data_IF_119067803253
#
_entry.id   IF_119067803253
#
_cell.length_a   1.000
_cell.length_b   1.000
_cell.length_c   1.000
_cell.angle_alpha   90.00
_cell.angle_beta   90.00
_cell.angle_gamma   90.00
#
_symmetry.space_group_name_H-M   'P 1'
#
loop_
_entity.id
_entity.type
_entity.pdbx_description
1 polymer ?
#
# COMPACT_ATOMS: atom_id res chain seq x y z
N UNK A 1 14.45 21.21 -39.49
CA UNK A 1 13.22 19.91 -40.33
C UNK A 1 14.49 18.74 -39.41
N UNK A 2 14.05 18.13 -38.15
CA UNK A 2 14.36 17.29 -37.75
C UNK A 2 13.39 16.19 -37.40
N UNK A 3 14.09 14.77 -37.92
CA UNK A 3 13.12 13.58 -37.50
C UNK A 3 13.16 13.01 -35.94
N UNK A 4 11.99 12.66 -35.53
CA UNK A 4 11.80 12.47 -34.33
C UNK A 4 12.42 10.88 -34.16
N UNK A 5 12.84 10.55 -33.07
CA UNK A 5 13.50 9.15 -32.90
C UNK A 5 11.86 8.55 -31.97
N UNK A 6 11.54 7.59 -32.22
CA UNK A 6 10.79 6.74 -31.83
C UNK A 6 12.21 5.87 -30.85
N UNK A 7 11.50 5.69 -29.63
CA UNK A 7 11.94 4.44 -28.17
C UNK A 7 11.09 3.09 -28.28
N UNK A 8 11.59 2.66 -29.47
CA UNK A 8 11.10 0.56 -28.93
C UNK A 8 12.69 0.45 -28.08
N UNK A 9 11.63 0.11 -27.36
CA UNK A 9 12.44 -0.77 -26.21
C UNK A 9 11.88 -2.39 -26.52
N UNK A 10 12.30 -2.88 -26.94
CA UNK A 10 12.06 -4.42 -27.04
C UNK A 10 13.51 -5.17 -26.65
N UNK A 11 13.34 -5.10 -25.51
CA UNK A 11 14.59 -6.02 -24.19
C UNK A 11 13.78 -7.01 -24.12
N UNK A 12 13.81 -7.89 -24.83
CA UNK A 12 13.43 -9.31 -24.40
C UNK A 12 14.18 -10.03 -23.40
N UNK A 13 13.90 -10.17 -21.92
CA UNK A 13 15.10 -10.56 -20.71
C UNK A 13 14.22 -12.25 -20.74
N UNK A 14 15.75 -12.70 -21.27
CA UNK A 14 15.89 -14.16 -21.41
C UNK A 14 14.61 -14.43 -20.41
N UNK A 15 14.38 -15.81 -20.08
CA UNK A 15 13.31 -16.63 -19.42
C UNK A 15 14.76 -17.12 -18.13
N UNK A 16 15.02 -16.45 -16.75
CA UNK A 16 15.73 -17.30 -15.42
C UNK A 16 15.18 -18.06 -15.28
N UNK A 17 15.53 -19.38 -14.83
CA UNK A 17 15.04 -20.12 -13.85
C UNK A 17 13.78 -19.95 -13.19
N UNK A 18 12.53 -20.21 -13.78
CA UNK A 18 11.45 -20.53 -13.09
C UNK A 18 11.71 -21.81 -11.82
N UNK A 19 12.34 -21.23 -10.66
CA UNK A 19 12.27 -21.93 -9.54
C UNK A 19 10.91 -22.28 -9.30
N UNK A 20 10.61 -23.74 -9.69
CA UNK A 20 9.89 -24.15 -9.37
C UNK A 20 9.47 -24.27 -7.77
N UNK A 21 9.30 -23.44 -6.66
CA UNK A 21 9.14 -23.98 -5.34
C UNK A 21 7.34 -24.32 -5.07
N UNK A 22 7.14 -25.80 -5.35
CA UNK A 22 6.05 -26.09 -4.44
C UNK A 22 5.64 -25.55 -2.77
N UNK A 23 4.32 -25.12 -2.87
CA UNK A 23 3.99 -25.22 -1.38
C UNK A 23 5.01 -25.73 -0.62
N UNK A 24 5.18 -25.06 0.31
CA UNK A 24 5.71 -24.88 1.75
C UNK A 24 5.37 -23.49 2.29
N UNK A 25 4.45 -23.26 3.46
CA UNK A 25 4.59 -22.07 4.04
C UNK A 25 6.12 -22.00 4.33
N UNK A 26 6.69 -20.82 4.17
CA UNK A 26 7.98 -20.37 4.56
C UNK A 26 6.95 -20.41 6.12
N UNK A 27 8.33 -20.78 7.53
CA UNK A 27 7.64 -20.22 8.44
C UNK A 27 7.53 -18.61 8.37
N UNK A 28 6.69 -18.25 9.32
CA UNK A 28 6.64 -17.04 9.68
C UNK A 28 8.31 -16.57 10.22
N UNK A 29 8.80 -16.22 9.48
CA UNK A 29 10.29 -15.36 10.34
C UNK A 29 9.47 -14.12 10.69
N UNK A 30 9.28 -13.93 11.58
CA UNK A 30 9.34 -12.60 12.19
C UNK A 30 10.51 -11.88 11.44
N UNK A 31 10.71 -10.88 11.37
CA UNK A 31 11.92 -9.83 11.34
C UNK A 31 11.87 -10.32 13.70
N UNK A 32 13.09 -10.76 13.86
CA UNK A 32 13.01 -10.96 15.57
C UNK A 32 13.96 -10.27 15.74
N UNK A 33 14.02 -8.66 15.58
CA UNK A 33 14.70 -7.54 15.44
C UNK A 33 13.79 -6.74 16.70
N UNK A 34 13.81 -6.32 17.77
CA UNK A 34 13.46 -5.15 18.11
C UNK A 34 13.02 -4.08 17.24
N UNK A 35 11.17 -4.21 17.24
CA UNK A 35 10.83 -2.96 16.44
C UNK A 35 12.23 -1.68 16.99
N UNK A 36 12.53 -1.35 15.85
CA UNK A 36 13.23 0.40 15.98
C UNK A 36 12.35 1.26 15.99
N UNK A 37 11.71 1.34 17.36
CA UNK A 37 10.79 2.35 17.64
C UNK A 37 11.28 4.15 16.68
N UNK A 38 11.09 4.49 16.11
CA UNK A 38 11.80 5.69 15.57
C UNK A 38 11.22 6.68 17.14
N UNK A 39 12.06 7.37 17.24
CA UNK A 39 12.00 8.20 18.43
C UNK A 39 10.94 8.88 18.00
N UNK A 40 10.29 9.28 19.38
CA UNK A 40 9.11 9.83 18.59
C UNK A 40 8.89 11.29 17.61
N UNK A 41 8.22 11.58 16.54
CA UNK A 41 8.48 12.37 15.67
C UNK A 41 7.25 13.67 16.46
N UNK A 42 8.03 14.36 17.55
CA UNK A 42 7.25 15.24 18.31
C UNK A 42 7.08 16.83 17.01
N UNK A 43 5.89 16.60 16.58
CA UNK A 43 5.43 17.69 15.59
C UNK A 43 5.81 19.37 15.92
N UNK A 44 6.62 19.45 17.38
CA UNK A 44 6.82 20.93 17.75
C UNK A 44 5.90 21.64 17.49
N UNK A 45 5.68 23.01 17.63
CA UNK A 45 4.85 23.80 16.99
C UNK A 45 3.57 23.64 16.06
N UNK A 46 3.05 24.18 15.83
CA UNK A 46 1.59 23.69 14.59
C UNK A 46 1.89 24.32 13.53
N UNK A 47 2.78 24.06 13.26
CA UNK A 47 3.47 23.49 11.66
C UNK A 47 3.26 22.94 10.99
N UNK A 48 3.09 22.28 9.71
CA UNK A 48 3.60 20.45 9.90
C UNK A 48 4.72 19.93 10.43
N UNK A 49 4.77 18.69 9.92
CA UNK A 49 6.08 18.06 10.44
C UNK A 49 6.07 17.51 8.93
N UNK A 50 6.80 17.69 8.24
CA UNK A 50 6.87 17.19 6.72
C UNK A 50 8.27 15.47 7.01
N UNK A 51 7.29 14.25 6.71
CA UNK A 51 8.69 13.19 6.43
C UNK A 51 8.58 13.02 4.96
N UNK A 52 10.29 12.69 4.42
CA UNK A 52 10.05 12.27 3.36
C UNK A 52 11.07 11.09 3.10
N UNK A 53 10.79 10.02 2.99
CA UNK A 53 11.28 8.95 2.75
C UNK A 53 12.00 8.16 0.82
N UNK A 54 13.03 7.91 0.42
CA UNK A 54 13.16 7.72 -0.73
C UNK A 54 13.72 6.22 -0.92
N UNK A 55 14.23 5.41 0.12
CA UNK A 55 14.59 3.97 0.26
C UNK A 55 16.09 3.72 -0.16
N UNK A 56 16.54 4.69 -0.96
CA UNK A 56 17.86 4.57 -0.75
C UNK A 56 18.93 4.29 -0.30
N UNK A 57 18.44 4.72 1.16
CA UNK A 57 19.35 3.93 2.78
C UNK A 57 18.43 2.97 3.12
N UNK A 58 17.84 2.17 2.59
CA UNK A 58 17.13 0.99 2.81
C UNK A 58 15.78 1.24 3.77
N UNK A 59 15.37 0.95 4.82
CA UNK A 59 14.06 0.94 5.50
C UNK A 59 14.55 1.07 7.58
N UNK A 60 15.62 1.64 7.41
CA UNK A 60 16.12 1.81 8.59
C UNK A 60 15.00 3.17 9.69
N UNK A 61 14.05 3.39 8.75
CA UNK A 61 12.68 4.19 9.59
C UNK A 61 11.83 3.11 9.91
N UNK A 62 11.25 1.82 9.10
CA UNK A 62 10.35 1.69 9.04
C UNK A 62 10.20 0.00 9.68
N UNK A 63 9.26 -0.38 10.27
CA UNK A 63 8.73 -1.57 10.64
C UNK A 63 8.44 -2.77 9.16
N UNK A 64 9.14 -3.72 8.97
CA UNK A 64 8.57 -4.78 7.86
C UNK A 64 8.25 -6.20 8.31
N UNK A 65 7.31 -6.72 7.70
CA UNK A 65 6.97 -8.07 7.91
C UNK A 65 6.68 -8.84 6.27
N UNK A 66 6.59 -10.01 6.06
CA UNK A 66 5.99 -10.77 5.07
C UNK A 66 6.87 -10.78 4.16
N UNK A 67 8.74 -10.59 3.70
CA UNK A 67 9.10 -10.58 2.98
C UNK A 67 9.64 -8.93 2.43
N UNK A 68 9.15 -7.83 3.11
CA UNK A 68 9.40 -6.76 2.26
C UNK A 68 10.72 -6.43 2.23
N UNK A 69 11.23 -6.32 1.14
CA UNK A 69 13.03 -5.99 0.38
C UNK A 69 12.77 -4.86 -0.53
N UNK A 70 14.20 -4.78 -0.29
CA UNK A 70 14.95 -3.73 -1.53
C UNK A 70 14.51 -4.29 -2.79
N UNK A 71 14.32 -3.16 -3.87
CA UNK A 71 14.60 -4.04 -5.07
C UNK A 71 14.66 -2.39 -5.79
N UNK A 72 15.24 -2.20 -7.43
CA UNK A 72 15.71 -1.36 -7.89
C UNK A 72 14.63 -1.63 -8.98
N UNK A 73 14.10 -0.01 -9.96
CA UNK A 73 12.89 -0.40 -10.59
C UNK A 73 14.04 0.91 -11.61
N UNK A 74 14.09 0.47 -12.56
CA UNK A 74 14.88 1.67 -13.35
C UNK A 74 15.81 2.52 -12.99
N UNK A 75 16.63 1.66 -11.63
CA UNK A 75 17.59 2.54 -11.61
C UNK A 75 17.40 3.26 -10.18
N UNK A 76 16.25 3.40 -9.78
CA UNK A 76 15.85 3.97 -8.23
C UNK A 76 15.70 2.79 -7.33
N UNK A 77 16.01 2.84 -6.07
CA UNK A 77 15.51 1.91 -4.78
C UNK A 77 13.99 2.51 -4.65
N UNK A 78 13.35 0.98 -4.47
CA UNK A 78 12.16 0.96 -4.17
C UNK A 78 12.06 0.15 -3.40
N UNK A 79 10.70 0.48 -2.15
CA UNK A 79 10.13 -0.32 -1.13
C UNK A 79 9.41 -1.68 -2.17
N UNK A 80 10.12 -3.24 -2.16
CA UNK A 80 9.12 -4.42 -2.70
C UNK A 80 8.30 -4.74 -1.52
N UNK A 81 7.17 -4.39 -1.54
CA UNK A 81 6.41 -5.82 -0.51
C UNK A 81 6.39 -6.86 -0.61
N UNK A 82 6.10 -7.33 -2.06
CA UNK A 82 6.22 -8.94 -2.32
C UNK A 82 6.36 -9.02 -3.70
N UNK A 83 7.02 -10.09 -4.29
CA UNK A 83 7.88 -10.19 -5.41
C UNK A 83 7.29 -10.74 -6.48
N UNK A 84 7.29 -10.59 -7.67
CA UNK A 84 6.71 -10.90 -8.43
C UNK A 84 6.94 -12.12 -8.75
N UNK A 85 5.53 -13.28 -9.21
CA UNK A 85 5.37 -14.46 -9.15
C UNK A 85 5.25 -15.20 -7.60
N UNK A 86 5.31 -14.33 -6.45
CA UNK A 86 4.66 -15.29 -5.33
C UNK A 86 3.24 -14.89 -5.26
N UNK A 87 3.06 -16.28 -4.68
CA UNK A 87 1.50 -16.71 -4.17
C UNK A 87 1.35 -17.08 -2.45
N UNK A 88 0.17 -16.99 -2.40
CA UNK A 88 -0.10 -16.76 -0.73
C UNK A 88 0.68 -15.97 0.18
N UNK A 89 0.63 -14.63 0.06
CA UNK A 89 1.48 -14.13 0.18
C UNK A 89 0.81 -12.66 1.19
N UNK A 90 1.50 -12.15 2.65
CA UNK A 90 1.20 -11.29 3.07
C UNK A 90 2.42 -10.20 3.10
N UNK A 91 2.43 -8.45 2.92
CA UNK A 91 3.89 -8.47 3.51
C UNK A 91 3.05 -6.80 3.60
N UNK A 92 4.17 -6.41 4.72
CA UNK A 92 3.26 -4.72 5.50
C UNK A 92 5.23 -4.11 5.57
N UNK A 93 4.83 -2.78 4.88
CA UNK A 93 5.49 -2.09 5.21
C UNK A 93 5.41 -0.25 6.50
N UNK A 94 5.74 -0.12 7.67
CA UNK A 94 4.79 0.45 8.48
C UNK A 94 6.41 1.47 9.07
N UNK A 95 6.07 2.58 8.85
CA UNK A 95 6.47 4.08 9.68
C UNK A 95 5.73 4.18 10.67
N UNK A 96 5.84 3.54 11.41
CA UNK A 96 5.42 3.99 13.12
C UNK A 96 6.49 5.03 13.78
N UNK A 97 6.14 5.99 14.26
CA UNK A 97 6.23 6.92 14.90
C UNK A 97 4.83 7.19 15.55
N UNK A 98 5.34 8.15 17.01
CA UNK A 98 4.81 8.05 18.01
C UNK A 98 4.20 9.89 17.19
N UNK A 99 3.58 9.56 16.04
CA UNK A 99 2.70 10.63 15.17
C UNK A 99 1.25 10.59 16.21
N UNK A 100 1.03 11.49 16.98
CA UNK A 100 -0.56 10.90 16.90
C UNK A 100 -0.75 12.53 16.04
N UNK A 101 -1.26 12.01 15.29
CA UNK A 101 -1.93 12.99 13.97
C UNK A 101 -3.43 12.79 14.05
N UNK A 102 -4.21 13.71 14.23
CA UNK A 102 -5.68 13.82 13.61
C UNK A 102 -6.17 14.07 12.30
N UNK A 103 -4.53 14.41 11.08
CA UNK A 103 -5.09 14.61 9.71
C UNK A 103 -3.94 14.84 9.47
N UNK A 104 -3.59 14.57 8.12
CA UNK A 104 -2.46 14.50 7.42
C UNK A 104 -2.58 14.63 5.64
N UNK A 105 -1.40 14.92 4.76
CA UNK A 105 -1.84 14.67 3.82
C UNK A 105 -0.60 13.29 3.32
N UNK A 106 -0.62 12.40 2.85
CA UNK A 106 0.61 11.36 1.93
C UNK A 106 0.82 11.24 0.96
N UNK A 107 1.62 11.16 -0.19
CA UNK A 107 1.82 11.71 -1.59
C UNK A 107 3.12 10.51 -1.75
N UNK A 108 2.61 9.36 -2.11
CA UNK A 108 3.38 8.28 -2.73
C UNK A 108 3.51 7.98 -4.15
N UNK A 109 4.36 6.91 -4.70
CA UNK A 109 4.48 6.84 -5.90
C UNK A 109 4.55 5.09 -5.91
N UNK A 110 3.46 4.65 -6.59
CA UNK A 110 3.69 2.95 -5.88
C UNK A 110 3.74 2.48 -7.64
N UNK A 111 3.99 1.57 -7.92
CA UNK A 111 4.07 0.62 -9.51
C UNK A 111 3.94 -0.69 -9.37
N UNK A 112 2.96 -1.43 -9.89
CA UNK A 112 2.40 -2.58 -10.33
C UNK A 112 3.02 -2.84 -11.26
N UNK A 113 3.67 -4.16 -11.45
CA UNK A 113 4.29 -4.43 -12.96
C UNK A 113 2.81 -4.60 -14.03
N UNK A 114 2.77 -4.65 -15.30
CA UNK A 114 1.54 -5.06 -15.93
C UNK A 114 1.85 -6.74 -15.95
N UNK A 115 0.70 -7.32 -15.46
CA UNK A 115 0.87 -8.99 -15.50
C UNK A 115 0.92 -9.70 -16.86
N UNK A 116 1.38 -10.42 -17.19
CA UNK A 116 1.47 -11.28 -18.47
C UNK A 116 -0.01 -11.61 -18.51
N UNK A 117 -0.92 -11.93 -20.06
CA UNK A 117 -1.81 -11.56 -20.51
C UNK A 117 -2.64 -13.27 -20.17
N UNK A 118 -2.09 -14.47 -19.47
CA UNK A 118 -2.42 -15.29 -18.84
C UNK A 118 -2.29 -15.52 -16.84
N UNK A 119 -2.31 -14.10 -16.69
CA UNK A 119 -1.54 -14.30 -15.62
C UNK A 119 -3.22 -13.93 -14.24
N UNK A 120 -3.73 -14.16 -13.66
CA UNK A 120 -4.43 -13.80 -12.47
C UNK A 120 -3.77 -12.77 -11.62
N UNK A 121 -3.77 -11.56 -11.37
CA UNK A 121 -4.05 -10.27 -10.70
C UNK A 121 -4.65 -10.46 -9.43
N UNK A 122 -3.84 -10.54 -8.02
CA UNK A 122 -4.68 -10.15 -7.16
C UNK A 122 -3.10 -10.25 -5.78
N UNK A 123 -3.56 -9.81 -5.08
CA UNK A 123 -4.94 -9.43 -4.32
C UNK A 123 -5.00 -7.69 -4.49
N UNK A 124 -4.06 -7.32 -3.57
CA UNK A 124 -3.98 -5.66 -4.26
C UNK A 124 -3.28 -4.71 -3.11
N UNK A 125 -2.79 -3.98 -2.89
CA UNK A 125 -1.88 -3.07 -2.69
C UNK A 125 -2.62 -2.07 -1.65
N UNK A 126 -2.26 -1.59 -0.60
CA UNK A 126 -3.03 -0.35 0.48
C UNK A 126 -2.01 0.82 0.59
N UNK A 127 -2.73 1.76 0.61
CA UNK A 127 -1.65 2.87 1.85
C UNK A 127 -2.97 2.50 3.10
N UNK A 128 -2.21 2.30 4.35
CA UNK A 128 -2.85 2.30 5.65
C UNK A 128 -2.75 2.96 6.63
N UNK A 129 -3.79 3.73 7.16
CA UNK A 129 -3.15 4.72 8.60
C UNK A 129 -4.45 3.68 9.60
N UNK A 130 -3.67 3.44 10.69
CA UNK A 130 -3.43 2.91 11.67
C UNK A 130 -3.90 3.63 13.00
N UNK A 131 -5.31 3.21 14.18
CA UNK A 131 -5.47 4.48 14.84
C UNK A 131 -5.46 3.21 16.46
N UNK A 132 -4.72 2.10 16.24
CA UNK A 132 -4.48 1.22 17.31
C UNK A 132 -3.47 0.62 17.35
N UNK A 133 -2.60 0.60 18.27
CA UNK A 133 -1.15 0.15 18.42
C UNK A 133 -1.52 -1.04 19.88
N UNK A 134 -1.75 -2.14 19.61
CA UNK A 134 -1.30 -3.18 20.32
C UNK A 134 0.62 -3.65 19.94
N UNK A 135 0.83 -4.49 20.55
CA UNK A 135 1.80 -5.27 20.00
C UNK A 135 1.88 -6.14 18.89
N UNK A 136 0.81 -6.34 18.71
CA UNK A 136 0.46 -7.31 17.74
C UNK A 136 -0.03 -7.18 15.83
N UNK A 137 -0.02 -5.51 15.88
CA UNK A 137 -0.60 -4.99 15.36
C UNK A 137 0.55 -4.72 13.59
N UNK A 138 1.66 -5.86 13.26
CA UNK A 138 2.41 -5.54 12.46
C UNK A 138 2.81 -7.15 11.98
N UNK A 139 2.02 -7.88 13.25
CA UNK A 139 2.35 -9.45 12.98
C UNK A 139 2.11 -10.42 11.75
N UNK A 140 2.83 -12.00 12.41
CA UNK A 140 2.56 -13.03 11.41
C UNK A 140 1.33 -13.07 10.98
N UNK A 141 0.07 -13.05 11.38
CA UNK A 141 -0.81 -12.84 11.30
C UNK A 141 -1.78 -12.24 9.55
N UNK A 142 -1.37 -11.80 9.33
CA UNK A 142 -1.75 -10.87 8.33
C UNK A 142 -2.09 -11.65 7.29
N UNK A 143 -3.49 -11.31 6.98
CA UNK A 143 -4.29 -12.03 6.19
C UNK A 143 -3.83 -11.99 4.13
N UNK A 144 -3.57 -12.97 3.98
CA UNK A 144 -3.06 -12.88 2.56
C UNK A 144 -4.26 -12.72 1.85
N UNK A 145 -4.55 -12.85 0.27
CA UNK A 145 -5.55 -13.07 -0.51
C UNK A 145 -6.43 -11.51 -0.31
N UNK A 146 -7.89 -11.80 -0.28
CA UNK A 146 -8.57 -10.81 -0.23
C UNK A 146 -9.15 -9.81 1.56
N UNK A 147 -7.64 -10.15 2.40
CA UNK A 147 -7.45 -9.16 3.36
C UNK A 147 -6.22 -8.24 3.14
N UNK A 148 -5.87 -8.48 1.55
CA UNK A 148 -4.97 -7.19 1.69
C UNK A 148 -3.59 -7.40 2.10
N UNK A 149 -3.22 -7.55 2.90
CA UNK A 149 -2.01 -7.89 4.00
C UNK A 149 -2.45 -7.70 5.00
N UNK A 150 -3.31 -6.67 5.33
CA UNK A 150 -4.05 -6.39 6.87
C UNK A 150 -4.10 -6.83 8.16
N UNK A 151 -3.08 -6.33 8.71
CA UNK A 151 -2.88 -7.10 10.27
C UNK A 151 -4.09 -7.84 10.77
N UNK A 152 -4.43 -8.87 11.25
CA UNK A 152 -5.58 -8.81 12.40
C UNK A 152 -5.90 -7.73 13.95
N UNK A 153 -7.03 -7.66 14.22
CA UNK A 153 -6.98 -6.66 14.92
C UNK A 153 -6.76 -5.79 15.36
N UNK A 154 -6.60 -4.78 14.28
CA UNK A 154 -6.46 -3.13 14.31
C UNK A 154 -7.51 -2.84 13.62
N UNK A 155 -7.46 -1.81 14.30
CA UNK A 155 -9.04 -0.51 14.03
C UNK A 155 -7.82 0.80 12.99
N UNK A 156 -9.02 1.20 12.29
CA UNK A 156 -7.91 2.23 11.32
C UNK A 156 -8.83 2.39 10.09
N UNK A 157 -8.13 2.80 8.96
CA UNK A 157 -8.65 2.48 7.51
C UNK A 157 -7.18 2.16 6.46
N UNK A 158 -7.60 2.10 5.24
CA UNK A 158 -6.62 1.88 3.90
C UNK A 158 -7.98 2.45 3.21
N UNK A 159 -6.75 2.98 1.86
CA UNK A 159 -7.10 3.35 0.59
C UNK A 159 -6.35 2.19 -0.25
N UNK A 160 -6.70 1.65 -0.58
CA UNK A 160 -6.68 0.26 -1.52
C UNK A 160 -6.21 -0.07 -3.42
N UNK A 161 -5.52 -0.07 -3.59
CA UNK A 161 -5.78 -0.42 -5.10
C UNK A 161 -6.05 -1.87 -5.24
N UNK A 162 -7.51 -2.94 -5.23
CA UNK A 162 -7.71 -3.99 -5.37
C UNK A 162 -7.74 -4.42 -6.98
N UNK A 163 -7.11 -5.44 -6.57
CA UNK A 163 -6.73 -6.60 -7.99
C UNK A 163 -7.80 -7.37 -8.47
N UNK A 164 -8.33 -7.78 -7.39
CA UNK A 164 -9.11 -9.07 -7.32
C UNK A 164 -10.35 -8.64 -7.07
N UNK A 165 -11.46 -9.97 -7.93
CA UNK A 165 -12.81 -9.49 -7.06
C UNK A 165 -13.10 -11.00 -6.49
N UNK A 166 -13.12 -10.65 -5.16
CA UNK A 166 -13.57 -11.08 -4.08
C UNK A 166 -15.08 -11.21 -3.57
N UNK A 167 -16.11 -11.95 -4.92
CA UNK A 167 -17.85 -11.76 -4.61
C UNK A 167 -18.06 -12.28 -3.26
N UNK A 168 -17.41 -13.30 -2.20
CA UNK A 168 -17.85 -12.98 -0.53
C UNK A 168 -17.79 -11.82 0.29
N UNK A 169 -16.89 -10.94 -0.05
CA UNK A 169 -17.13 -9.77 0.68
C UNK A 169 -17.64 -8.37 -0.31
N UNK A 170 -18.50 -8.92 -1.30
CA UNK A 170 -18.83 -7.54 -1.88
C UNK A 170 -18.43 -6.88 -3.22
N UNK A 171 -17.15 -7.39 -3.81
CA UNK A 171 -16.19 -7.02 -4.50
C UNK A 171 -16.90 -6.57 -6.02
N UNK A 172 -16.33 -5.18 -6.18
CA UNK A 172 -16.93 -4.82 -7.62
C UNK A 172 -16.18 -5.35 -8.33
N UNK A 173 -16.15 -5.32 -9.36
CA UNK A 173 -15.61 -5.62 -10.85
C UNK A 173 -13.89 -5.11 -10.92
N UNK A 174 -12.66 -5.73 -10.69
CA UNK A 174 -11.56 -5.04 -10.71
C UNK A 174 -11.07 -4.96 -11.33
N UNK A 175 -9.51 -4.16 -11.83
CA UNK A 175 -9.40 -3.37 -10.44
C UNK A 175 -10.04 -1.98 -10.53
N UNK A 176 -10.45 -1.56 -9.01
CA UNK A 176 -10.64 -1.27 -8.43
C UNK A 176 -10.06 -0.04 -7.24
N UNK A 177 -10.32 1.47 -6.88
CA UNK A 177 -9.94 1.84 -6.11
C UNK A 177 -10.84 1.51 -4.71
N UNK A 178 -10.69 1.14 -3.06
CA UNK A 178 -11.06 1.44 -2.37
C UNK A 178 -10.81 2.15 -1.10
N UNK A 179 -11.56 3.02 -0.06
CA UNK A 179 -11.71 2.95 1.06
C UNK A 179 -11.96 1.80 1.63
N UNK A 180 -11.60 1.66 2.68
CA UNK A 180 -11.45 0.81 3.40
C UNK A 180 -11.83 1.12 5.02
N UNK A 181 -12.77 0.50 5.70
CA UNK A 181 -12.83 0.60 6.95
C UNK A 181 -12.09 -0.63 8.10
N UNK A 182 -10.87 -1.04 8.91
CA UNK A 182 -10.66 -1.22 9.91
C UNK A 182 -11.32 -1.87 10.84
N UNK A 183 -12.30 -2.59 11.32
CA UNK A 183 -12.53 -2.83 12.75
C UNK A 183 -12.43 -4.06 13.34
N UNK A 184 -11.61 -4.56 13.89
CA UNK A 184 -11.62 -6.06 14.48
C UNK A 184 -13.17 -6.67 15.27
N UNK A 185 -13.81 -5.52 15.67
CA UNK A 185 -15.09 -5.86 16.08
C UNK A 185 -16.42 -6.64 15.44
N UNK A 186 -15.67 -6.79 13.92
CA UNK A 186 -16.48 -6.65 12.82
C UNK A 186 -16.36 -8.26 12.08
N UNK A 187 -14.89 -8.27 12.61
CA UNK A 187 -14.09 -9.90 12.44
C UNK A 187 -12.71 -9.76 11.89
N UNK A 188 -12.13 -10.61 11.37
CA UNK A 188 -11.31 -10.67 10.47
C UNK A 188 -10.96 -9.93 9.33
N UNK A 189 -9.58 -9.27 8.82
CA UNK A 189 -10.36 -8.14 6.99
C UNK A 189 -10.27 -9.32 6.10
N UNK A 190 -10.69 -9.11 5.22
CA UNK A 190 -11.50 -9.92 4.52
C UNK A 190 -12.64 -11.02 4.46
N UNK A 191 -13.14 -11.29 5.67
CA UNK A 191 -13.97 -11.53 6.26
C UNK A 191 -15.62 -11.67 6.16
N UNK A 192 -15.93 -9.85 5.82
CA UNK A 192 -16.90 -9.50 6.00
C UNK A 192 -16.78 -8.34 4.76
N UNK A 193 -18.07 -7.50 4.72
CA UNK A 193 -18.08 -6.03 4.00
C UNK A 193 -17.22 -5.10 4.65
N UNK A 194 -16.30 -4.61 4.37
CA UNK A 194 -15.33 -3.36 5.00
C UNK A 194 -14.85 -2.18 3.68
N UNK A 195 -15.62 -2.14 3.24
CA UNK A 195 -16.02 -1.50 1.79
C UNK A 195 -16.37 0.37 2.34
N UNK A 196 -15.99 1.32 2.74
CA UNK A 196 -16.17 2.70 2.66
C UNK A 196 -17.05 3.00 1.59
N UNK A 197 -16.31 2.99 1.09
CA UNK A 197 -16.54 3.75 -0.96
C UNK A 197 -15.48 3.25 -1.70
N UNK A 198 -16.25 2.45 -2.79
CA UNK A 198 -15.64 1.84 -4.08
C UNK A 198 -15.51 2.96 -5.31
N UNK A 199 -14.42 2.67 -6.15
CA UNK A 199 -14.27 3.36 -7.28
C UNK A 199 -13.84 2.42 -8.35
N UNK A 200 -14.66 2.30 -9.39
CA UNK A 200 -13.51 1.28 -10.40
C UNK A 200 -15.32 0.72 -11.03
N UNK A 201 -14.96 -0.51 -12.15
CA UNK A 201 -13.78 -0.95 -12.58
C UNK A 201 -12.92 0.23 -13.23
N UNK A 202 -11.50 0.06 -12.88
CA UNK A 202 -10.54 0.74 -14.31
C UNK A 202 -10.07 -0.42 -15.03
N UNK A 203 -9.45 0.67 -16.45
CA UNK A 203 -8.87 -0.31 -17.27
C UNK A 203 -7.51 -0.46 -16.31
N UNK A 204 -6.88 -2.01 -16.81
CA UNK A 204 -5.55 -2.39 -16.28
C UNK A 204 -3.93 -1.56 -17.00
N UNK A 205 -4.59 -0.74 -18.08
CA UNK A 205 -3.73 0.19 -18.42
C UNK A 205 -3.41 1.41 -17.68
N UNK A 206 -4.35 1.85 -16.88
CA UNK A 206 -4.61 2.91 -15.96
C UNK A 206 -3.76 2.91 -14.99
N UNK A 207 -4.06 1.51 -14.45
CA UNK A 207 -3.29 0.81 -13.00
C UNK A 207 -1.98 0.18 -13.23
N UNK A 208 -1.84 -0.63 -13.77
CA UNK A 208 -0.41 -1.57 -14.22
C UNK A 208 0.10 -0.78 -15.27
N UNK A 209 1.80 -1.47 -14.85
CA UNK A 209 2.88 -1.24 -15.72
C UNK A 209 3.04 0.01 -16.03
N UNK A 210 2.68 0.73 -15.31
CA UNK A 210 3.84 2.21 -15.26
C UNK A 210 3.14 3.14 -13.77
N UNK A 211 4.10 3.62 -13.57
CA UNK A 211 4.53 4.56 -11.96
C UNK A 211 3.59 5.10 -11.67
N UNK A 212 2.47 5.27 -10.92
CA UNK A 212 1.36 6.39 -10.51
C UNK A 212 1.72 6.99 -8.98
N UNK A 213 1.18 8.45 -8.85
CA UNK A 213 1.40 8.71 -7.85
C UNK A 213 -0.01 9.14 -7.18
N UNK A 214 -0.43 8.93 -6.08
CA UNK A 214 -1.18 8.79 -4.97
C UNK A 214 -1.00 9.99 -3.96
N UNK A 215 -2.02 11.09 -4.04
CA UNK A 215 -2.28 11.98 -2.85
C UNK A 215 -3.55 11.72 -1.95
N UNK A 216 -3.19 11.27 -0.92
CA UNK A 216 -4.35 11.29 0.12
C UNK A 216 -4.48 11.86 0.85
N UNK A 217 -5.48 12.83 1.18
CA UNK A 217 -5.71 13.79 2.51
C UNK A 217 -6.45 13.37 3.46
N UNK A 218 -6.42 13.27 4.70
CA UNK A 218 -7.35 13.17 5.97
C UNK A 218 -7.26 14.16 6.60
N UNK A 219 -8.30 14.93 6.62
CA UNK A 219 -8.61 16.19 7.59
C UNK A 219 -10.43 16.50 7.86
N UNK A 220 -10.29 16.68 9.30
CA UNK A 220 -11.85 16.78 10.15
C UNK A 220 -12.83 15.77 9.49
N UNK A 221 -12.56 14.69 10.07
CA UNK A 221 -13.50 13.49 9.73
C UNK A 221 -13.50 13.03 7.93
N UNK A 222 -12.70 13.06 7.42
CA UNK A 222 -13.34 13.00 5.77
C UNK A 222 -11.97 12.55 5.16
N UNK A 223 -11.79 11.83 4.06
CA UNK A 223 -10.74 11.57 3.25
C UNK A 223 -11.43 12.03 1.69
N UNK A 224 -9.97 12.34 1.03
CA UNK A 224 -10.01 12.98 -0.01
C UNK A 224 -8.59 12.63 -0.78
N UNK A 225 -8.82 11.73 -2.29
CA UNK A 225 -7.78 11.01 -2.60
C UNK A 225 -8.03 11.53 -4.24
N UNK A 226 -6.27 11.88 -4.93
CA UNK A 226 -6.37 11.85 -6.36
C UNK A 226 -5.24 10.85 -7.19
N UNK A 227 -5.44 10.79 -8.25
CA UNK A 227 -4.56 9.41 -8.69
C UNK A 227 -3.95 10.18 -9.65
N UNK A 228 -2.81 10.35 -9.82
CA UNK A 228 -1.80 11.36 -11.12
C UNK A 228 -1.44 9.97 -12.49
N UNK A 229 -2.35 10.38 -13.26
CA UNK A 229 -1.55 8.97 -14.35
C UNK A 229 -0.45 9.72 -15.02
N UNK A 230 0.34 9.00 -15.30
CA UNK A 230 1.74 9.41 -16.06
C UNK A 230 1.76 9.50 -17.62
N UNK A 231 2.35 10.18 -18.37
CA UNK A 231 2.71 11.02 -18.16
C UNK A 231 2.11 12.80 -19.03
N UNK A 232 1.56 13.23 -18.58
CA UNK A 232 0.65 14.66 -19.24
C UNK A 232 -0.50 14.77 -19.40
N UNK A 233 -1.25 13.03 -18.61
CA UNK A 233 -2.59 13.02 -18.71
C UNK A 233 -3.10 13.06 -17.27
N UNK A 234 -4.33 14.27 -17.13
CA UNK A 234 -5.05 14.09 -16.35
C UNK A 234 -5.37 13.82 -13.91
N UNK A 235 -5.05 14.55 -13.89
CA UNK A 235 -5.18 14.25 -12.59
C UNK A 235 -6.67 13.59 -12.10
N UNK A 236 -6.95 12.72 -11.85
CA UNK A 236 -7.92 11.37 -11.37
C UNK A 236 -8.90 11.88 -10.33
N UNK A 237 -9.87 12.41 -9.85
CA UNK A 237 -10.00 12.73 -8.55
C UNK A 237 -10.54 11.12 -8.27
N UNK A 238 -9.79 10.04 -7.33
CA UNK A 238 -10.77 9.33 -6.88
C UNK A 238 -11.55 9.11 -5.71
N UNK A 239 -11.60 9.81 -5.01
CA UNK A 239 -12.47 10.60 -3.73
C UNK A 239 -12.49 11.70 -3.22
N UNK A 240 -13.41 12.47 -2.97
CA UNK A 240 -13.60 13.76 -2.37
C UNK A 240 -14.57 13.74 -1.06
N UNK A 241 -14.01 13.82 0.31
CA UNK A 241 -14.83 14.42 1.01
C UNK A 241 -15.80 12.88 1.92
N UNK A 242 -14.93 11.87 1.31
CA UNK A 242 -15.90 10.80 1.71
C UNK A 242 -15.51 10.41 3.43
N UNK A 243 -16.73 10.55 4.27
CA UNK A 243 -16.65 10.58 5.67
C UNK A 243 -16.08 9.61 6.45
N UNK A 244 -15.46 9.69 7.01
CA UNK A 244 -14.20 8.55 7.89
C UNK A 244 -14.61 9.22 9.80
N UNK A 245 -14.26 8.17 10.41
CA UNK A 245 -14.20 8.28 12.14
C UNK A 245 -12.42 8.63 11.92
N UNK A 246 -12.44 10.01 12.97
CA UNK A 246 -10.82 10.69 13.19
C UNK A 246 -10.97 10.59 15.40
N UNK A 247 -12.02 10.35 15.27
CA UNK A 247 -11.88 10.44 16.77
C UNK A 247 -10.73 9.98 17.75
N UNK A 248 -10.28 8.83 16.98
CA UNK A 248 -8.60 8.38 17.29
C UNK A 248 -8.11 9.03 17.02
N UNK A 249 -6.81 9.02 17.28
CA UNK A 249 -5.31 9.37 16.76
C UNK A 249 -4.20 8.18 15.28
N UNK A 250 -4.21 8.96 14.64
CA UNK A 250 -3.12 7.99 13.80
C UNK A 250 -2.10 7.47 15.04
N UNK A 251 -1.72 6.33 14.70
CA UNK A 251 -0.09 5.71 15.36
C UNK A 251 0.55 5.07 13.95
N UNK A 252 0.08 4.41 13.59
CA UNK A 252 1.07 4.06 12.27
C UNK A 252 0.47 4.26 11.27
N UNK A 253 1.45 4.92 9.69
CA UNK A 253 1.08 4.93 8.25
C UNK A 253 1.78 3.81 7.65
N UNK A 254 1.61 2.74 6.57
CA UNK A 254 1.98 2.25 5.93
C UNK A 254 1.40 1.61 4.63
N UNK A 255 2.12 0.70 4.01
CA UNK A 255 1.34 0.03 3.29
C UNK A 255 1.53 -1.22 3.20
N UNK A 256 0.47 -1.72 3.31
CA UNK A 256 0.11 -3.19 2.81
C UNK A 256 0.21 -3.82 1.63
N UNK A 257 0.68 -5.15 1.11
CA UNK A 257 0.04 -6.19 0.20
C UNK A 257 -0.08 -7.37 0.59
N UNK A 258 -0.92 -8.05 -0.27
CA UNK A 258 -1.32 -9.74 -0.22
C UNK A 258 -1.74 -10.18 -1.82
N UNK A 259 -1.05 -11.30 -1.80
CA UNK A 259 -1.64 -12.44 -2.96
C UNK A 259 -2.65 -13.52 -2.25
N UNK A 260 -3.18 -13.63 -2.72
CA UNK A 260 -3.77 -15.29 -2.64
C UNK A 260 -3.16 -16.79 -3.22
N UNK A 261 -4.26 -17.37 -4.14
CA UNK A 261 -3.44 -18.14 -5.00
C UNK A 261 -2.73 -17.70 -6.04
N UNK A 262 -2.95 -16.90 -6.21
CA UNK A 262 -2.81 -16.56 -7.83
C UNK A 262 -1.44 -15.63 -7.47
N UNK A 263 -0.51 -15.47 -8.56
CA UNK A 263 1.03 -15.26 -8.93
C UNK A 263 0.98 -13.35 -8.45
N UNK A 264 1.55 -12.95 -7.91
CA UNK A 264 1.71 -11.30 -7.87
C UNK A 264 2.30 -10.99 -8.75
N UNK A 265 1.88 -9.57 -9.72
CA UNK A 265 2.84 -8.56 -10.45
C UNK A 265 3.80 -8.05 -9.50
N UNK A 266 3.81 -7.93 -8.72
CA UNK A 266 4.95 -7.03 -7.73
C UNK A 266 4.21 -5.95 -7.38
N UNK A 267 4.70 -5.92 -6.27
CA UNK A 267 4.11 -4.34 -5.65
C UNK A 267 5.54 -3.69 -4.92
N UNK A 268 5.29 -2.30 -5.50
CA UNK A 268 6.42 -1.50 -5.42
C UNK A 268 5.94 -0.17 -5.02
N UNK A 269 6.49 0.34 -3.79
CA UNK A 269 6.30 1.90 -3.34
C UNK A 269 7.79 2.14 -3.50
N UNK A 270 7.68 4.18 -4.13
CA UNK A 270 8.68 4.77 -4.21
C UNK A 270 8.70 5.82 -3.26
N UNK A 271 8.90 7.72 -3.64
CA UNK A 271 9.05 8.04 -2.87
C UNK A 271 7.83 8.75 -2.04
N UNK A 272 8.24 8.61 -0.69
CA UNK A 272 6.71 8.57 0.79
C UNK A 272 7.09 9.40 0.92
N UNK A 273 5.95 10.79 0.95
CA UNK A 273 5.89 12.25 1.73
C UNK A 273 4.60 12.10 2.16
N UNK A 274 4.87 12.52 4.25
CA UNK A 274 3.39 12.44 5.14
C UNK A 274 4.09 13.85 5.87
N UNK A 275 2.72 15.00 5.50
CA UNK A 275 2.95 15.82 6.03
C UNK A 275 1.58 15.79 7.03
N UNK A 276 2.21 15.70 8.03
CA UNK A 276 1.35 15.77 9.58
C UNK A 276 0.90 16.94 10.46
N UNK A 277 -0.32 16.73 10.80
CA UNK A 277 -0.72 17.89 11.47
C UNK A 277 -1.02 17.81 12.58
N UNK A 278 -0.79 18.15 14.03
CA UNK A 278 -0.95 17.51 14.99
C UNK A 278 -2.24 17.77 15.62
N UNK A 279 -2.96 16.93 16.41
CA UNK A 279 -4.56 17.38 16.99
C UNK A 279 -4.22 18.26 17.94
N UNK A 280 -3.69 18.99 18.60
CA UNK A 280 -3.85 19.90 19.54
C UNK A 280 -3.38 21.76 19.58
N UNK A 281 -3.52 21.45 17.92
CA UNK A 281 -3.34 22.50 16.69
C UNK A 281 -4.76 23.11 16.12
N UNK A 282 -5.83 22.79 16.99
CA UNK A 282 -6.95 22.93 16.31
C UNK A 282 -7.83 24.26 16.70
#
# INVERSE_FOLDING_TARGET
>A
MACGRELDIVGALAPSEIIADGGSPLPASSPSGPAIDAAPVDSGACAPTVFVERFDTGFAQWTTYGGVELASIGGESTGQLIATGAKSRAAGLFWIPTVKATSFRATFNYYVPKPPADWEVGDGLTFTWLTSTGTSPLGADASDGQGLGLPADVTGYALALDGWQNSSINDLDAPSFNILALDPARGLPGQYDWHVRTLGPFEPADVYGVWRTIEAVVANGKVSATLRLSTGGQVATLFTDVPIDTSAAVTALGFTASTGDAAAAGYFVDTVTFELTNPSCK
#
